data_IF_111890359725
#
_entry.id   IF_111890359725
#
_cell.length_a   1.000
_cell.length_b   1.000
_cell.length_c   1.000
_cell.angle_alpha   90.00
_cell.angle_beta   90.00
_cell.angle_gamma   90.00
#
_symmetry.space_group_name_H-M   'P 1'
#
loop_
_entity.id
_entity.type
_entity.pdbx_description
1 polymer ?
#
# COMPACT_ATOMS: atom_id res chain seq x y z
N UNK A 1 22.76 -31.99 -14.93
CA UNK A 1 22.05 -32.15 -13.40
C UNK A 1 21.76 -30.97 -12.32
N UNK A 2 23.17 -30.81 -11.86
CA UNK A 2 23.50 -30.10 -10.59
C UNK A 2 23.45 -28.42 -11.17
N UNK A 3 23.80 -28.24 -12.10
CA UNK A 3 23.93 -26.88 -12.52
C UNK A 3 22.37 -26.16 -13.17
N UNK A 4 21.41 -26.94 -13.37
CA UNK A 4 20.33 -26.71 -13.98
C UNK A 4 19.55 -26.86 -12.43
N UNK A 5 19.61 -27.64 -11.17
CA UNK A 5 19.48 -27.45 -9.90
C UNK A 5 19.85 -25.98 -9.11
N UNK A 6 21.09 -25.81 -9.16
CA UNK A 6 21.60 -24.07 -8.83
C UNK A 6 20.89 -22.98 -9.57
N UNK A 7 20.23 -22.98 -10.99
CA UNK A 7 19.52 -22.04 -11.50
C UNK A 7 18.06 -22.29 -10.69
N UNK A 8 17.73 -22.93 -10.67
CA UNK A 8 16.15 -23.36 -10.08
C UNK A 8 16.13 -22.59 -8.54
N UNK A 9 17.15 -23.02 -7.61
CA UNK A 9 17.66 -22.59 -6.47
C UNK A 9 17.64 -20.94 -6.55
N UNK A 10 18.43 -20.88 -7.55
CA UNK A 10 18.57 -19.09 -7.28
C UNK A 10 17.82 -18.29 -8.01
N UNK A 11 16.70 -18.95 -8.87
CA UNK A 11 15.32 -18.58 -8.93
C UNK A 11 14.19 -18.00 -8.24
N UNK A 12 14.29 -19.37 -7.17
CA UNK A 12 13.67 -19.20 -5.89
C UNK A 12 13.66 -18.04 -5.19
N UNK A 13 15.38 -17.75 -4.72
CA UNK A 13 15.87 -17.45 -3.86
C UNK A 13 15.42 -15.29 -4.65
N UNK A 14 15.32 -15.38 -5.96
CA UNK A 14 15.18 -14.03 -6.57
C UNK A 14 13.66 -13.83 -6.43
N UNK A 15 12.85 -14.61 -6.33
CA UNK A 15 11.24 -14.47 -6.60
C UNK A 15 11.08 -14.50 -5.18
N UNK A 16 11.64 -14.97 -4.04
CA UNK A 16 11.30 -14.61 -2.70
C UNK A 16 11.42 -12.94 -2.59
N UNK A 17 12.34 -12.64 -2.88
CA UNK A 17 13.38 -11.63 -3.01
C UNK A 17 12.61 -10.34 -3.02
N UNK A 18 12.13 -10.35 -4.67
CA UNK A 18 11.44 -9.69 -5.42
C UNK A 18 9.57 -9.52 -4.66
N UNK A 19 9.24 -10.47 -3.97
CA UNK A 19 7.99 -10.38 -3.46
C UNK A 19 8.10 -9.92 -2.24
N UNK A 20 8.93 -9.87 -1.79
CA UNK A 20 9.80 -9.01 -0.52
C UNK A 20 8.98 -7.36 -0.44
N UNK A 21 10.17 -7.22 -1.35
CA UNK A 21 10.15 -5.88 -1.86
C UNK A 21 8.84 -5.70 -2.12
N UNK A 22 7.90 -6.11 -2.90
CA UNK A 22 6.85 -5.38 -3.55
C UNK A 22 5.46 -5.20 -2.52
N UNK A 23 6.22 -6.35 -1.49
CA UNK A 23 5.08 -5.94 -0.40
C UNK A 23 5.30 -4.73 0.40
N UNK A 24 6.51 -3.87 0.59
CA UNK A 24 6.82 -2.71 0.68
C UNK A 24 6.36 -1.63 -0.34
N UNK A 25 6.55 -2.28 -1.63
CA UNK A 25 6.10 -1.26 -2.61
C UNK A 25 4.63 -0.96 -2.45
N UNK A 26 3.84 -1.73 -2.26
CA UNK A 26 2.23 -1.83 -2.47
C UNK A 26 1.57 -1.23 -1.03
N UNK A 27 2.18 -1.16 0.26
CA UNK A 27 2.42 -0.73 1.03
C UNK A 27 2.23 0.87 1.27
N UNK A 28 3.59 1.14 0.59
CA UNK A 28 3.75 2.74 0.27
C UNK A 28 2.32 3.52 -0.71
N UNK A 29 2.49 2.28 -1.87
CA UNK A 29 1.84 3.18 -2.81
C UNK A 29 0.20 3.38 -2.28
N UNK A 30 -0.35 2.35 -1.53
CA UNK A 30 -1.39 2.33 -0.87
C UNK A 30 -1.63 3.75 0.21
N UNK A 31 -0.78 4.31 1.04
CA UNK A 31 -0.62 4.99 1.75
C UNK A 31 -0.56 6.80 1.00
N UNK A 32 -0.07 6.43 -0.14
CA UNK A 32 0.27 7.77 -1.36
C UNK A 32 -1.09 8.21 -1.87
N UNK A 33 -1.58 7.18 -2.22
CA UNK A 33 -3.23 6.82 -2.85
C UNK A 33 -4.30 7.49 -1.80
N UNK A 34 -4.11 7.37 -0.47
CA UNK A 34 -4.55 7.76 0.54
C UNK A 34 -4.53 8.93 0.90
N UNK A 35 -3.64 9.42 0.12
CA UNK A 35 -3.14 10.58 1.04
C UNK A 35 -3.91 12.06 0.21
N UNK A 36 -3.60 11.14 -1.70
CA UNK A 36 -4.23 11.49 -2.74
C UNK A 36 -5.60 11.75 -2.36
N UNK A 37 -6.70 10.25 -2.11
CA UNK A 37 -7.69 10.29 -1.91
C UNK A 37 -8.42 11.59 -0.96
N UNK A 38 -7.82 11.87 0.72
CA UNK A 38 -8.29 12.54 1.31
C UNK A 38 -8.28 13.90 1.53
N UNK A 39 -6.82 14.08 0.72
CA UNK A 39 -7.13 15.49 -0.05
C UNK A 39 -7.92 16.00 -0.65
N UNK A 40 -8.07 15.43 -1.93
CA UNK A 40 -9.05 15.57 -3.27
C UNK A 40 -10.77 15.90 -1.98
N UNK A 41 -10.76 15.16 -1.50
CA UNK A 41 -12.40 15.12 -0.73
C UNK A 41 -12.02 16.11 0.09
N UNK A 42 -11.24 16.55 0.53
CA UNK A 42 -11.67 17.51 1.77
C UNK A 42 -11.78 18.78 0.50
N UNK A 43 -11.20 18.82 -0.17
CA UNK A 43 -11.15 19.64 -1.15
C UNK A 43 -12.55 19.93 -1.86
N UNK A 44 -13.18 19.25 -2.44
CA UNK A 44 -14.59 19.22 -3.02
C UNK A 44 -15.24 19.00 -2.23
N UNK A 45 -15.11 18.86 -0.52
CA UNK A 45 -16.43 18.95 0.01
C UNK A 45 -16.61 20.41 0.21
N UNK A 46 -15.20 21.20 0.34
CA UNK A 46 -15.48 22.42 0.56
C UNK A 46 -16.05 23.25 -0.24
N UNK A 47 -16.50 22.66 -1.29
CA UNK A 47 -17.36 23.32 -2.57
C UNK A 47 -18.94 23.16 -2.72
N UNK A 48 -19.58 22.03 -1.66
CA UNK A 48 -21.04 22.10 -1.95
C UNK A 48 -21.87 21.51 -2.84
N UNK A 49 -21.01 21.11 -3.77
CA UNK A 49 -22.02 20.77 -5.29
C UNK A 49 -22.63 19.05 -5.29
N UNK A 50 -21.10 18.25 -5.04
CA UNK A 50 -21.17 17.16 -5.70
C UNK A 50 -20.87 16.42 -4.71
N UNK A 51 -22.20 15.11 -4.79
CA UNK A 51 -22.22 13.94 -3.74
C UNK A 51 -21.01 13.33 -3.71
N UNK A 52 -20.62 12.80 -2.36
CA UNK A 52 -19.42 12.54 -1.71
C UNK A 52 -19.03 10.84 -2.16
N UNK A 53 -20.71 10.10 -2.72
CA UNK A 53 -19.71 9.13 -3.65
C UNK A 53 -19.41 9.47 -5.12
N UNK A 54 -19.49 10.43 -5.73
CA UNK A 54 -19.27 10.71 -6.48
C UNK A 54 -17.84 11.25 -6.73
N UNK A 55 -17.76 12.10 -5.33
CA UNK A 55 -16.06 12.18 -5.14
C UNK A 55 -15.15 11.30 -5.12
N UNK A 56 -15.71 10.14 -4.03
CA UNK A 56 -15.04 9.17 -4.03
C UNK A 56 -14.66 8.53 -5.65
N UNK A 57 -15.80 8.05 -6.06
CA UNK A 57 -15.42 7.31 -7.57
C UNK A 57 -14.39 8.39 -8.68
N UNK A 58 -14.54 9.46 -8.51
CA UNK A 58 -13.73 10.51 -9.21
C UNK A 58 -11.77 10.43 -8.31
N UNK A 59 -11.81 10.62 -7.21
CA UNK A 59 -10.50 10.19 -7.00
C UNK A 59 -10.17 8.82 -7.04
N UNK A 60 -10.92 7.79 -7.31
CA UNK A 60 -10.62 6.80 -7.34
C UNK A 60 -9.92 6.37 -8.88
N UNK A 61 -10.23 6.92 -9.68
CA UNK A 61 -10.03 7.31 -11.06
C UNK A 61 -8.11 7.12 -11.13
N UNK A 62 -7.95 8.36 -10.37
CA UNK A 62 -6.71 8.57 -10.68
C UNK A 62 -5.68 7.64 -9.19
N UNK A 63 -5.94 6.52 -8.51
CA UNK A 63 -5.29 5.33 -8.01
C UNK A 63 -4.74 4.81 -8.84
N UNK A 64 -3.73 3.87 -7.72
CA UNK A 64 -3.73 2.23 -7.86
C UNK A 64 -4.86 1.31 -8.07
N UNK A 65 -4.89 0.74 -9.48
CA UNK A 65 -5.83 -0.61 -8.77
C UNK A 65 -5.83 -1.45 -7.66
N UNK A 66 -4.61 -1.60 -7.07
CA UNK A 66 -4.43 -2.16 -5.91
C UNK A 66 -5.26 -1.64 -4.99
N UNK A 67 -5.19 0.28 -4.29
CA UNK A 67 -5.74 0.49 -3.57
C UNK A 67 -7.31 0.61 -3.72
N UNK A 68 -7.54 0.43 -5.34
CA UNK A 68 -9.27 0.85 -5.92
C UNK A 68 -9.93 -0.85 -5.21
N UNK A 69 -9.27 -1.33 -5.13
CA UNK A 69 -9.17 -3.47 -4.89
C UNK A 69 -9.43 -2.80 -2.91
N UNK A 70 -8.37 -2.49 -2.32
CA UNK A 70 -8.66 -2.54 -0.85
C UNK A 70 -9.99 -1.63 -0.44
N UNK A 71 -10.30 -0.77 -1.33
CA UNK A 71 -11.43 0.72 -0.93
C UNK A 71 -12.64 -0.31 -1.26
N UNK A 72 -12.65 -1.22 -2.42
CA UNK A 72 -14.26 -1.72 -2.66
C UNK A 72 -13.86 -3.02 -2.45
N UNK A 73 -13.67 -3.47 -1.15
CA UNK A 73 -13.38 -4.57 -0.36
C UNK A 73 -13.63 -6.49 -1.43
N UNK A 74 -12.94 -6.05 -2.57
CA UNK A 74 -13.03 -7.10 -3.81
C UNK A 74 -12.20 -7.68 -3.78
N UNK A 75 -11.81 -8.55 -2.88
CA UNK A 75 -10.42 -9.06 -2.60
C UNK A 75 -10.36 -10.10 -1.62
N UNK A 76 -10.52 -11.32 -1.44
CA UNK A 76 -10.04 -12.38 -1.00
C UNK A 76 -8.33 -12.74 -0.62
N UNK A 77 -7.83 -11.91 -1.65
CA UNK A 77 -6.48 -11.73 -1.64
C UNK A 77 -5.53 -10.95 -1.17
N UNK A 78 -6.36 -9.76 -0.51
CA UNK A 78 -5.56 -8.74 -0.01
C UNK A 78 -5.20 -9.06 1.45
N UNK A 79 -5.70 -9.94 2.45
CA UNK A 79 -4.68 -10.60 3.40
C UNK A 79 -3.26 -10.60 3.62
N UNK A 80 -2.54 -11.15 2.86
CA UNK A 80 -1.34 -11.30 2.86
C UNK A 80 -0.46 -10.30 2.07
N UNK A 81 -1.18 -9.87 1.39
CA UNK A 81 -0.87 -8.61 0.55
C UNK A 81 -0.56 -7.10 1.78
N UNK A 82 -1.34 -6.79 2.47
CA UNK A 82 -0.86 -5.85 3.74
C UNK A 82 -1.07 -6.15 4.53
N UNK A 83 -1.32 -5.50 6.14
CA UNK A 83 -1.39 -5.54 7.02
C UNK A 83 -2.70 -5.18 7.42
N UNK A 84 -3.48 -6.38 7.97
CA UNK A 84 -4.57 -5.93 8.39
C UNK A 84 -5.25 -4.83 9.28
N UNK A 85 -4.26 -4.31 10.22
CA UNK A 85 -4.04 -3.09 10.50
C UNK A 85 -4.70 -1.67 9.79
N UNK A 86 -3.62 -1.60 8.57
CA UNK A 86 -3.36 -0.97 7.79
C UNK A 86 -5.28 -0.94 6.54
N UNK A 87 -5.06 -2.12 6.60
CA UNK A 87 -6.62 -2.05 5.94
C UNK A 87 -7.73 -1.73 6.59
N UNK A 88 -7.91 -1.95 8.11
CA UNK A 88 -8.58 -1.95 9.07
C UNK A 88 -9.25 -0.40 8.87
N UNK A 89 -7.96 0.56 8.73
CA UNK A 89 -7.54 1.88 9.41
C UNK A 89 -8.34 2.64 7.85
N UNK A 90 -7.91 2.47 7.08
CA UNK A 90 -8.66 2.78 5.15
C UNK A 90 -10.12 2.40 5.64
N UNK A 91 -10.51 1.20 6.16
CA UNK A 91 -12.06 0.91 5.95
C UNK A 91 -12.70 1.63 6.91
N UNK A 92 -12.06 2.26 7.72
CA UNK A 92 -12.55 3.00 8.97
C UNK A 92 -12.55 4.60 8.65
N UNK A 93 -11.38 4.63 7.76
CA UNK A 93 -11.69 6.15 7.18
C UNK A 93 -12.53 6.57 6.19
N UNK A 94 -12.52 5.72 5.08
CA UNK A 94 -14.09 5.37 3.93
C UNK A 94 -15.05 5.53 5.31
N UNK A 95 -15.60 4.21 6.02
CA UNK A 95 -16.76 4.37 6.72
C UNK A 95 -16.97 5.49 7.56
N UNK A 96 -15.75 6.86 7.46
CA UNK A 96 -16.44 7.97 8.33
C UNK A 96 -16.59 9.13 7.28
N UNK A 97 -16.20 8.90 6.22
CA UNK A 97 -16.92 10.33 5.25
C UNK A 97 -18.46 10.14 5.28
N UNK A 98 -19.20 11.43 5.26
CA UNK A 98 -20.37 11.75 5.55
C UNK A 98 -20.82 11.60 6.47
N UNK A 99 -20.60 11.16 7.57
CA UNK A 99 -21.28 10.97 8.87
C UNK A 99 -21.19 12.11 9.60
N UNK A 100 -20.84 13.15 9.37
CA UNK A 100 -21.35 14.75 10.00
C UNK A 100 -21.78 15.63 9.13
N UNK A 101 -21.64 16.95 10.16
CA UNK A 101 -21.70 18.58 9.45
C UNK A 101 -20.73 18.60 8.35
N UNK A 102 -20.24 19.48 7.83
CA UNK A 102 -19.37 20.06 7.02
C UNK A 102 -18.06 20.42 7.98
N UNK A 103 -18.17 20.95 9.30
CA UNK A 103 -17.22 21.54 9.65
C UNK A 103 -16.45 20.35 10.65
N UNK A 104 -17.55 19.09 10.81
CA UNK A 104 -16.82 18.09 11.49
C UNK A 104 -16.15 17.00 10.21
N UNK A 105 -16.53 17.10 9.18
CA UNK A 105 -16.23 16.08 8.15
C UNK A 105 -14.96 17.02 7.37
N UNK A 106 -14.53 18.58 7.90
CA UNK A 106 -13.55 19.00 7.16
C UNK A 106 -12.41 18.70 8.57
N UNK A 107 -12.77 19.07 9.77
CA UNK A 107 -11.42 18.49 10.86
C UNK A 107 -11.41 16.96 10.59
N UNK A 108 -11.92 15.57 10.15
CA UNK A 108 -12.24 14.53 10.51
C UNK A 108 -11.33 14.26 8.92
N UNK A 109 -11.26 14.72 7.87
CA UNK A 109 -10.54 14.53 6.43
C UNK A 109 -8.97 14.97 7.05
N UNK A 110 -8.88 16.27 7.39
CA UNK A 110 -7.70 16.99 7.86
C UNK A 110 -6.90 15.81 9.06
N UNK A 111 -7.59 15.48 10.23
CA UNK A 111 -6.70 14.08 10.58
C UNK A 111 -6.18 13.34 10.02
N UNK A 112 -7.30 12.34 9.04
CA UNK A 112 -7.07 11.23 8.22
C UNK A 112 -5.89 11.93 7.47
N UNK A 113 -6.33 13.00 6.55
CA UNK A 113 -5.02 13.26 5.59
C UNK A 113 -3.82 13.41 6.64
N UNK A 114 -3.40 13.78 7.77
CA UNK A 114 -2.28 13.86 8.13
C UNK A 114 -1.82 12.69 8.79
N UNK A 115 -2.40 11.82 9.13
CA UNK A 115 -2.50 10.45 9.74
C UNK A 115 -1.57 9.44 8.11
N UNK A 116 -2.62 9.31 7.46
CA UNK A 116 -2.25 8.59 6.25
C UNK A 116 -0.86 8.99 5.60
N UNK A 117 -0.43 10.88 5.61
CA UNK A 117 0.74 11.20 4.98
C UNK A 117 1.83 10.54 6.24
N UNK A 118 2.19 10.70 7.34
CA UNK A 118 2.69 9.90 8.60
C UNK A 118 3.51 8.64 8.53
N UNK A 119 2.33 7.65 8.03
CA UNK A 119 1.98 6.23 7.01
C UNK A 119 2.57 6.13 5.97
N UNK A 120 2.58 7.10 4.98
CA UNK A 120 2.92 7.49 3.79
C UNK A 120 4.59 7.71 3.91
N UNK A 121 4.95 8.37 4.52
CA UNK A 121 6.26 8.40 5.08
C UNK A 121 7.05 7.38 6.06
N UNK A 122 6.35 6.59 6.97
CA UNK A 122 7.04 5.79 7.51
C UNK A 122 6.97 4.28 6.24
N UNK A 123 5.88 4.26 5.62
CA UNK A 123 6.19 3.42 4.31
C UNK A 123 7.28 3.86 3.45
N UNK A 124 7.23 5.10 2.97
CA UNK A 124 8.81 5.27 1.60
C UNK A 124 10.10 5.20 3.11
N UNK A 125 10.23 5.36 3.70
CA UNK A 125 11.48 4.82 4.45
C UNK A 125 11.54 3.21 4.68
N UNK A 126 10.53 2.56 4.89
CA UNK A 126 10.33 1.23 5.36
C UNK A 126 10.77 0.79 4.12
N UNK A 127 10.22 1.00 2.90
CA UNK A 127 10.62 0.38 1.30
C UNK A 127 12.30 0.84 0.96
N UNK A 128 12.84 2.17 1.78
CA UNK A 128 14.09 2.50 0.84
C UNK A 128 14.78 2.03 2.10
N UNK A 129 14.87 1.46 3.50
CA UNK A 129 15.49 0.75 4.48
C UNK A 129 15.26 -0.67 4.14
N UNK A 130 13.89 -0.96 4.95
CA UNK A 130 13.64 -2.50 4.81
C UNK A 130 13.75 -3.46 3.45
N UNK A 131 12.87 -3.26 2.61
CA UNK A 131 12.79 -3.07 1.13
C UNK A 131 13.99 -3.53 0.01
N UNK A 132 15.11 -2.76 0.16
CA UNK A 132 15.91 -2.97 -0.83
C UNK A 132 17.14 -3.81 0.31
N UNK A 133 17.11 -3.66 1.54
CA UNK A 133 17.87 -4.49 2.29
C UNK A 133 17.71 -5.91 2.29
N UNK A 134 16.32 -6.65 2.57
CA UNK A 134 15.78 -7.63 2.63
C UNK A 134 16.21 -8.46 1.13
N UNK A 135 15.72 -7.61 0.12
CA UNK A 135 16.19 -7.94 -1.61
C UNK A 135 17.50 -8.56 -1.49
N UNK A 136 18.51 -7.74 -1.02
CA UNK A 136 19.95 -7.86 -0.84
C UNK A 136 20.38 -9.56 -0.03
N UNK A 137 20.20 -9.34 1.02
CA UNK A 137 20.02 -10.48 2.28
C UNK A 137 19.75 -11.52 1.32
N UNK A 138 18.56 -11.74 0.67
CA UNK A 138 17.91 -12.98 0.30
C UNK A 138 18.45 -13.34 -0.97
N UNK A 139 19.11 -12.81 -1.91
CA UNK A 139 20.55 -12.53 -3.05
C UNK A 139 21.26 -13.45 -2.49
N UNK A 140 21.60 -12.38 -1.15
CA UNK A 140 23.32 -13.04 -0.75
C UNK A 140 23.09 -14.30 -0.34
N UNK A 141 22.05 -14.64 0.85
CA UNK A 141 21.71 -16.11 1.10
C UNK A 141 21.76 -17.00 0.16
N UNK A 142 20.97 -16.79 -1.15
CA UNK A 142 20.62 -17.66 -2.77
C UNK A 142 22.32 -17.91 -3.07
N UNK A 143 23.14 -16.54 -3.12
CA UNK A 143 24.41 -17.02 -3.96
C UNK A 143 25.07 -18.13 -2.82
N UNK A 144 25.11 -17.81 -1.69
CA UNK A 144 25.84 -18.48 -0.57
C UNK A 144 25.90 -19.93 -0.02
N UNK A 145 24.46 -20.24 -0.53
CA UNK A 145 23.58 -21.29 -0.45
C UNK A 145 24.30 -22.36 -2.07
N UNK A 146 24.24 -21.54 -3.26
CA UNK A 146 24.30 -21.80 -4.26
C UNK A 146 26.05 -22.36 -4.72
N UNK A 147 27.18 -21.47 -3.63
CA UNK A 147 28.08 -21.62 -3.80
C UNK A 147 28.86 -23.38 -2.74
N UNK A 148 27.94 -23.02 -1.68
CA UNK A 148 28.39 -24.43 -0.94
C UNK A 148 27.74 -25.85 -1.32
N UNK A 149 26.37 -25.56 -2.64
CA UNK A 149 26.10 -26.71 -3.27
C UNK A 149 27.08 -27.24 -4.27
N UNK A 150 28.00 -26.74 -4.84
CA UNK A 150 28.95 -26.72 -5.61
C UNK A 150 29.77 -27.86 -4.91
#
# INVERSE_FOLDING_TARGET
MKIICLIFVMLIFVLIALYVYYRYRLRYTLFKDMVYISKYIRNNIAFSKNNISQIIDESLANTSKNTERVISNRGSLLPWMYHARDINFVAQFISSIGKGDIGYEQENLLYYEKTFADMEDEARINLDKNGKMYLKLIIGVGIAICILMI
#
